data_IF_500749550416
#
_entry.id   IF_500749550416
#
_cell.length_a   1.000
_cell.length_b   1.000
_cell.length_c   1.000
_cell.angle_alpha   90.00
_cell.angle_beta   90.00
_cell.angle_gamma   90.00
#
_symmetry.space_group_name_H-M   'P 1'
#
loop_
_entity.id
_entity.type
_entity.pdbx_description
1 polymer ?
#
# COMPACT_ATOMS: atom_id res chain seq x y z
N UNK A 1 30.84 3.41 19.29
CA UNK A 1 29.78 4.01 18.00
C UNK A 1 30.33 4.55 16.62
N UNK A 2 30.43 3.41 15.93
CA UNK A 2 30.79 3.15 14.31
C UNK A 2 30.56 4.67 13.61
N UNK A 3 31.37 4.98 12.77
CA UNK A 3 30.91 5.92 11.72
C UNK A 3 29.74 5.53 11.41
N UNK A 4 28.26 6.16 11.51
CA UNK A 4 26.98 5.65 9.94
C UNK A 4 27.75 5.94 8.84
N UNK A 5 28.00 5.09 8.19
CA UNK A 5 28.13 5.27 6.66
C UNK A 5 26.98 4.11 6.05
N UNK A 6 26.29 4.80 5.78
CA UNK A 6 24.49 4.50 4.64
C UNK A 6 25.16 4.12 2.94
N UNK A 7 24.91 2.90 3.09
CA UNK A 7 25.13 2.61 1.36
C UNK A 7 23.71 2.63 0.79
N UNK A 8 23.59 3.60 -0.01
CA UNK A 8 22.41 3.69 -0.85
C UNK A 8 21.65 2.70 -1.54
N UNK A 9 22.41 1.54 -1.98
CA UNK A 9 22.34 0.31 -2.69
C UNK A 9 23.16 -0.73 -1.90
N UNK A 10 22.34 -1.60 -1.61
CA UNK A 10 22.33 -3.19 -1.47
C UNK A 10 21.42 -4.01 -1.71
N UNK A 11 21.84 -5.40 -2.11
CA UNK A 11 20.64 -6.26 -2.57
C UNK A 11 20.04 -6.76 -1.12
N UNK A 12 18.53 -7.09 -1.79
CA UNK A 12 17.87 -7.09 -0.97
C UNK A 12 17.67 -8.01 0.70
N UNK A 13 18.47 -8.63 0.40
CA UNK A 13 18.95 -9.40 2.02
C UNK A 13 19.45 -8.58 2.72
N UNK A 14 20.08 -7.92 2.24
CA UNK A 14 20.84 -6.94 2.99
C UNK A 14 20.47 -5.30 3.17
N UNK A 15 18.98 -5.51 2.86
CA UNK A 15 18.76 -3.97 2.94
C UNK A 15 17.96 -3.64 4.18
N UNK A 16 18.33 -3.13 4.69
CA UNK A 16 17.11 -2.49 5.87
C UNK A 16 15.85 -1.38 5.77
N UNK A 17 16.06 -0.84 4.25
CA UNK A 17 14.73 0.25 3.68
C UNK A 17 14.54 -0.47 2.27
N UNK A 18 13.83 -0.76 1.72
CA UNK A 18 12.93 -1.32 0.59
C UNK A 18 12.66 0.11 -0.12
N UNK A 19 13.07 1.01 -1.08
CA UNK A 19 12.22 1.62 -1.66
C UNK A 19 11.75 1.19 -3.11
N UNK A 20 10.33 1.28 -3.30
CA UNK A 20 9.70 0.18 -4.81
C UNK A 20 8.09 0.67 -5.48
N UNK A 21 8.11 0.52 -6.87
CA UNK A 21 7.04 0.34 -6.90
C UNK A 21 6.70 -1.20 -6.52
N UNK A 22 5.02 -0.88 -6.80
CA UNK A 22 4.63 -2.27 -6.52
C UNK A 22 4.50 -2.94 -7.94
N UNK A 23 4.56 -2.76 -9.15
CA UNK A 23 5.24 -3.19 -10.56
C UNK A 23 6.42 -3.35 -10.31
N UNK A 24 7.15 -2.49 -9.80
CA UNK A 24 8.70 -3.48 -9.28
C UNK A 24 9.04 -4.58 -8.83
N UNK A 25 8.36 -4.75 -7.46
CA UNK A 25 8.27 -5.92 -6.79
C UNK A 25 7.55 -7.16 -7.38
N UNK A 26 6.46 -6.69 -8.17
CA UNK A 26 5.90 -7.79 -8.68
C UNK A 26 6.86 -8.80 -10.05
N UNK A 27 7.02 -8.05 -10.72
CA UNK A 27 8.18 -8.22 -11.56
C UNK A 27 9.47 -8.96 -10.65
N UNK A 28 10.34 -8.17 -9.71
CA UNK A 28 11.03 -9.24 -8.91
C UNK A 28 10.31 -10.53 -7.87
N UNK A 29 9.25 -10.53 -7.51
CA UNK A 29 8.66 -11.78 -7.18
C UNK A 29 8.21 -12.52 -7.87
N UNK A 30 8.06 -12.42 -9.60
CA UNK A 30 8.37 -13.81 -10.54
C UNK A 30 9.51 -14.26 -10.76
N UNK A 31 10.53 -13.47 -11.02
CA UNK A 31 11.56 -13.61 -11.12
C UNK A 31 12.76 -14.49 -10.05
N UNK A 32 12.16 -14.13 -8.61
CA UNK A 32 12.91 -14.60 -8.00
C UNK A 32 12.14 -15.04 -6.20
N UNK A 33 12.55 -16.01 -5.55
CA UNK A 33 11.66 -16.59 -4.39
C UNK A 33 11.23 -15.01 -3.38
N UNK A 34 10.16 -15.37 -3.05
CA UNK A 34 9.74 -14.17 -2.81
C UNK A 34 9.87 -13.75 -0.85
N UNK A 35 11.02 -14.59 -0.37
CA UNK A 35 11.47 -14.82 0.87
C UNK A 35 12.04 -13.73 1.08
N UNK A 36 12.50 -12.64 0.35
CA UNK A 36 12.66 -11.13 0.72
C UNK A 36 12.06 -10.21 1.46
N UNK A 37 10.92 -10.51 1.15
CA UNK A 37 9.68 -9.97 1.84
C UNK A 37 8.84 -10.47 3.54
N UNK A 38 9.62 -12.04 3.78
CA UNK A 38 9.28 -12.35 4.53
C UNK A 38 9.33 -11.43 6.13
N UNK A 39 10.36 -10.60 5.92
CA UNK A 39 10.69 -9.85 7.37
C UNK A 39 10.45 -8.60 7.69
N UNK A 40 9.42 -8.29 6.61
CA UNK A 40 8.78 -6.66 6.72
C UNK A 40 8.45 -6.61 7.85
N UNK A 41 8.67 -5.65 8.69
CA UNK A 41 8.19 -5.05 9.92
C UNK A 41 7.05 -3.51 9.92
N UNK A 42 7.44 -3.05 8.89
CA UNK A 42 6.72 -1.72 8.51
C UNK A 42 6.46 -1.55 6.82
N UNK A 43 5.28 -1.60 6.62
CA UNK A 43 4.96 -1.05 5.23
C UNK A 43 4.48 0.35 5.16
N UNK A 44 5.05 1.05 4.53
CA UNK A 44 4.07 2.10 3.67
C UNK A 44 4.01 2.04 2.30
N UNK A 45 2.80 2.79 2.27
CA UNK A 45 1.92 2.83 0.90
C UNK A 45 2.02 4.61 0.62
N UNK A 46 2.78 5.20 -0.16
CA UNK A 46 2.48 6.31 -0.11
C UNK A 46 1.85 7.14 -1.35
N UNK A 47 1.13 7.68 -1.74
CA UNK A 47 0.46 7.87 -2.76
C UNK A 47 -0.55 6.91 -3.45
N UNK A 48 -1.34 5.85 -2.26
CA UNK A 48 -2.35 4.96 -2.71
C UNK A 48 -3.30 5.43 -4.20
N UNK A 49 -3.94 6.88 -4.18
CA UNK A 49 -4.87 7.53 -5.17
C UNK A 49 -3.94 7.25 -6.13
N UNK A 50 -2.58 7.74 -6.72
CA UNK A 50 -2.19 7.06 -7.61
C UNK A 50 -1.66 5.68 -8.15
N UNK A 51 -1.60 4.79 -7.41
CA UNK A 51 -1.37 3.42 -7.38
C UNK A 51 -2.63 3.10 -8.31
N UNK A 52 -3.63 3.53 -7.33
CA UNK A 52 -4.98 3.12 -7.56
C UNK A 52 -5.27 3.78 -8.97
N UNK A 53 -4.82 4.61 -9.66
CA UNK A 53 -5.18 5.14 -11.31
C UNK A 53 -4.28 4.26 -11.82
N UNK A 54 -3.24 3.54 -11.50
CA UNK A 54 -2.23 2.76 -12.47
C UNK A 54 -2.84 1.06 -12.29
N UNK A 55 -2.79 0.30 -11.06
CA UNK A 55 -3.15 -0.56 -11.20
C UNK A 55 -3.47 -0.94 -9.73
N UNK A 56 -4.55 -1.20 -9.20
CA UNK A 56 -4.85 -1.48 -7.93
C UNK A 56 -4.22 -3.42 -7.55
N UNK A 57 -4.45 -3.88 -8.67
CA UNK A 57 -4.00 -5.73 -8.43
C UNK A 57 -2.97 -5.29 -7.91
N UNK A 58 -1.84 -4.85 -8.59
CA UNK A 58 -0.34 -4.55 -8.14
C UNK A 58 -0.16 -4.92 -6.50
N UNK A 59 -1.01 -3.56 -6.13
CA UNK A 59 -0.83 -3.21 -4.90
C UNK A 59 -1.12 -4.73 -3.72
N UNK A 60 -2.64 -5.47 -4.49
CA UNK A 60 -3.15 -6.50 -3.40
C UNK A 60 -1.86 -7.76 -3.59
N UNK A 61 -1.46 -7.85 -4.66
CA UNK A 61 -0.37 -9.54 -5.18
C UNK A 61 0.72 -8.79 -4.25
N UNK A 62 1.77 -7.99 -4.10
CA UNK A 62 2.29 -7.30 -3.45
C UNK A 62 1.99 -7.72 -2.05
N UNK A 63 0.90 -7.12 -1.34
CA UNK A 63 0.33 -7.20 0.08
C UNK A 63 0.16 -8.81 0.27
N UNK A 64 0.00 -9.56 -0.26
CA UNK A 64 -0.06 -11.24 -0.62
C UNK A 64 0.87 -11.66 -0.06
N UNK A 65 2.10 -11.40 -1.23
CA UNK A 65 3.25 -11.90 -0.86
C UNK A 65 3.98 -11.14 0.33
N UNK A 66 3.77 -10.11 1.14
CA UNK A 66 4.10 -9.60 2.07
C UNK A 66 4.00 -10.72 3.40
N UNK A 67 5.66 -11.11 4.69
CA UNK A 67 5.12 -11.82 5.20
C UNK A 67 5.35 -13.65 5.06
N UNK A 68 5.03 -13.89 3.79
CA UNK A 68 4.90 -15.39 3.26
C UNK A 68 6.36 -16.03 4.38
N UNK A 69 5.94 -17.48 4.83
CA UNK A 69 7.05 -17.84 4.95
C UNK A 69 7.84 -18.63 4.18
N UNK A 70 9.50 -18.38 4.08
CA UNK A 70 10.48 -18.42 3.47
C UNK A 70 10.24 -19.88 3.05
N UNK A 71 10.17 -20.18 1.96
CA UNK A 71 10.49 -21.71 1.30
C UNK A 71 11.51 -22.30 1.27
N UNK A 72 12.64 -21.38 1.15
CA UNK A 72 14.52 -22.02 0.82
C UNK A 72 14.89 -21.52 2.42
N UNK A 73 15.82 -22.22 3.08
CA UNK A 73 15.95 -22.55 4.33
C UNK A 73 17.50 -21.39 4.10
N UNK A 74 17.61 -20.52 3.48
CA UNK A 74 18.64 -19.64 3.77
C UNK A 74 19.59 -20.18 5.30
N UNK A 75 20.86 -19.50 4.84
CA UNK A 75 22.25 -20.06 6.43
C UNK A 75 21.57 -18.97 7.25
N UNK A 76 20.26 -18.58 7.75
CA UNK A 76 19.73 -17.82 8.89
C UNK A 76 19.35 -17.96 10.12
N UNK A 77 19.69 -17.56 11.43
CA UNK A 77 20.43 -18.42 12.22
C UNK A 77 18.81 -18.11 13.14
N UNK A 78 18.36 -19.52 12.87
CA UNK A 78 16.85 -19.36 13.70
C UNK A 78 16.57 -19.41 14.65
N UNK A 79 17.57 -19.43 15.75
CA UNK A 79 17.40 -18.98 17.29
C UNK A 79 17.63 -17.35 17.18
N UNK A 80 17.37 -16.36 16.02
CA UNK A 80 17.68 -15.34 16.14
C UNK A 80 16.48 -14.71 15.79
N UNK A 81 15.58 -15.38 15.20
CA UNK A 81 14.02 -15.06 14.89
C UNK A 81 13.04 -15.40 15.70
N UNK A 82 12.10 -13.78 15.51
CA UNK A 82 11.02 -14.04 16.85
C UNK A 82 10.02 -15.23 16.31
N UNK A 83 9.67 -15.92 17.52
CA UNK A 83 8.11 -16.90 17.49
C UNK A 83 7.63 -16.49 16.91
N UNK A 84 6.35 -15.46 16.68
CA UNK A 84 6.19 -15.16 15.87
C UNK A 84 5.94 -15.36 13.95
N UNK A 85 7.50 -15.02 13.63
CA UNK A 85 7.26 -15.14 12.43
C UNK A 85 7.63 -16.63 11.59
N UNK A 86 8.42 -18.16 12.70
CA UNK A 86 7.84 -19.07 12.95
C UNK A 86 6.69 -19.08 12.59
N UNK A 87 5.74 -18.89 13.69
CA UNK A 87 4.58 -19.60 13.94
C UNK A 87 3.30 -18.95 12.36
N UNK A 88 4.18 -18.02 11.61
CA UNK A 88 3.45 -17.28 10.33
C UNK A 88 2.24 -16.51 10.84
N UNK A 89 2.40 -16.08 11.97
CA UNK A 89 1.82 -14.71 12.73
C UNK A 89 2.50 -13.57 12.39
N UNK A 90 4.04 -13.04 11.47
CA UNK A 90 4.25 -11.88 11.31
C UNK A 90 3.39 -11.03 10.57
N UNK A 91 2.08 -11.28 10.04
CA UNK A 91 1.65 -10.48 9.46
C UNK A 91 0.64 -9.37 10.43
N UNK A 92 0.34 -10.07 11.37
CA UNK A 92 -0.60 -9.45 12.48
C UNK A 92 -0.01 -8.41 13.69
N UNK A 93 1.66 -8.48 13.10
CA UNK A 93 2.72 -7.54 14.19
C UNK A 93 3.26 -6.57 12.80
N UNK A 94 2.99 -6.86 11.86
CA UNK A 94 3.28 -5.60 11.03
C UNK A 94 2.48 -4.46 10.86
N UNK A 95 3.30 -3.04 11.25
CA UNK A 95 2.75 -2.01 11.26
C UNK A 95 2.10 -1.40 9.38
N UNK A 96 1.35 -1.57 9.00
CA UNK A 96 0.42 -0.70 7.83
C UNK A 96 0.38 0.40 7.93
N UNK A 97 0.61 1.50 6.88
CA UNK A 97 0.53 2.51 7.09
C UNK A 97 0.57 2.97 5.59
N UNK A 98 -0.49 3.72 5.30
CA UNK A 98 -1.70 4.28 3.84
C UNK A 98 -2.03 5.77 4.31
N UNK A 99 -1.31 6.42 2.99
CA UNK A 99 -1.14 7.56 2.63
C UNK A 99 -2.14 7.68 1.55
N UNK A 100 -3.01 8.75 1.32
CA UNK A 100 -3.59 8.58 -0.11
C UNK A 100 -4.20 10.78 0.27
N UNK A 101 -4.34 11.04 -1.09
CA UNK A 101 -5.13 12.49 -0.74
C UNK A 101 -6.44 12.49 -0.98
N UNK A 102 -7.13 11.20 -0.98
CA UNK A 102 -8.61 11.31 -0.40
C UNK A 102 -9.15 9.68 -0.25
N UNK A 103 -10.16 9.64 0.32
CA UNK A 103 -10.67 8.29 0.98
C UNK A 103 -11.02 7.22 0.15
N UNK A 104 -10.25 6.32 -0.06
CA UNK A 104 -10.27 5.40 -1.33
C UNK A 104 -11.23 4.00 -0.75
N UNK A 105 -11.96 3.48 -1.41
CA UNK A 105 -12.90 1.87 -1.24
C UNK A 105 -11.77 0.70 -0.65
N UNK A 106 -10.85 1.27 -1.92
CA UNK A 106 -9.82 -0.30 -2.65
C UNK A 106 -8.78 -0.02 -1.14
N UNK A 107 -8.54 1.30 -0.54
CA UNK A 107 -7.65 1.12 0.36
C UNK A 107 -8.27 0.59 1.73
N UNK A 108 -9.85 1.21 2.07
CA UNK A 108 -10.28 0.29 3.18
C UNK A 108 -10.55 -1.02 3.00
N UNK A 109 -10.63 -1.52 2.11
CA UNK A 109 -10.61 -3.04 1.58
C UNK A 109 -9.35 -3.74 2.15
N UNK A 110 -8.01 -2.97 1.49
CA UNK A 110 -7.17 -3.77 2.17
C UNK A 110 -6.72 -3.31 3.67
N UNK A 111 -7.37 -2.51 4.12
CA UNK A 111 -6.95 -2.54 5.22
C UNK A 111 -7.43 -3.34 6.34
N UNK A 112 -8.91 -4.09 6.23
CA UNK A 112 -9.94 -4.64 6.60
C UNK A 112 -9.32 -6.31 6.19
N UNK A 113 -8.28 -6.88 5.39
CA UNK A 113 -7.91 -7.46 5.14
C UNK A 113 -6.52 -7.83 6.17
N UNK A 114 -5.74 -6.65 6.52
CA UNK A 114 -4.54 -6.39 7.27
C UNK A 114 -5.20 -6.86 8.50
N UNK A 115 -4.09 -7.55 9.23
CA UNK A 115 -4.50 -7.86 10.68
C UNK A 115 -3.47 -7.44 11.26
N UNK A 116 -4.04 -6.50 12.79
CA UNK A 116 -3.05 -5.72 13.62
C UNK A 116 -3.41 -5.85 14.75
N UNK A 117 -2.34 -6.30 15.53
CA UNK A 117 -2.35 -6.56 16.93
C UNK A 117 -3.15 -5.34 17.89
N UNK A 118 -2.12 -3.87 17.41
CA UNK A 118 -2.85 -3.29 18.33
C UNK A 118 -3.94 -2.09 17.40
N UNK A 119 -4.94 -2.81 16.60
CA UNK A 119 -5.98 -2.28 15.87
C UNK A 119 -5.73 -1.29 14.52
N UNK A 120 -6.54 -0.51 14.62
CA UNK A 120 -6.36 0.42 13.23
C UNK A 120 -7.08 1.53 13.62
N UNK A 121 -6.24 2.99 13.25
CA UNK A 121 -6.59 4.33 13.08
C UNK A 121 -6.64 4.88 11.72
N UNK A 122 -7.90 5.46 11.44
CA UNK A 122 -8.19 6.12 10.19
C UNK A 122 -7.62 8.07 10.85
N UNK A 123 -7.13 8.87 10.10
CA UNK A 123 -7.05 9.93 9.70
C UNK A 123 -7.83 10.30 8.52
N UNK A 124 -8.99 11.43 8.53
CA UNK A 124 -9.00 12.21 7.05
C UNK A 124 -9.49 13.42 7.11
N UNK A 125 -8.61 14.27 6.63
CA UNK A 125 -9.13 15.80 6.76
C UNK A 125 -10.45 15.98 6.13
N UNK A 126 -10.88 16.94 6.47
CA UNK A 126 -12.31 17.52 6.22
C UNK A 126 -12.06 18.87 5.17
N UNK A 127 -12.39 18.95 4.64
CA UNK A 127 -12.22 20.39 3.62
C UNK A 127 -13.55 20.72 3.09
N UNK A 128 -14.01 22.14 3.62
CA UNK A 128 -14.91 22.34 2.96
C UNK A 128 -15.42 22.48 1.72
N UNK A 129 -14.82 21.40 0.82
CA UNK A 129 -15.21 21.43 -0.90
C UNK A 129 -15.41 22.97 -1.45
N UNK A 130 -15.24 22.95 -2.46
CA UNK A 130 -15.61 23.85 -3.70
C UNK A 130 -17.29 23.56 -3.90
N UNK A 131 -17.88 22.61 -4.24
CA UNK A 131 -19.12 22.36 -4.76
C UNK A 131 -20.31 23.67 -5.05
N UNK A 132 -19.93 23.88 -3.20
CA UNK A 132 -21.19 25.13 -2.39
C UNK A 132 -20.63 26.29 -3.60
N UNK A 133 -19.49 26.90 -3.99
CA UNK A 133 -19.16 27.95 -4.96
C UNK A 133 -19.69 27.18 -6.07
N UNK A 134 -19.78 26.81 -6.54
CA UNK A 134 -20.45 26.37 -8.27
C UNK A 134 -22.02 25.99 -8.05
N UNK A 135 -21.85 27.45 -9.30
CA UNK A 135 -23.27 27.94 -9.94
C UNK A 135 -24.03 27.33 -10.48
N UNK A 136 -24.51 26.19 -10.97
CA UNK A 136 -25.02 25.15 -11.57
C UNK A 136 -25.84 25.99 -13.25
N UNK A 137 -25.16 26.38 -14.03
CA UNK A 137 -26.37 26.95 -15.44
C UNK A 137 -26.84 26.13 -16.48
N UNK A 138 -27.88 25.63 -15.80
CA UNK A 138 -28.26 24.82 -16.78
C UNK A 138 -29.32 25.90 -17.84
N UNK A 139 -28.67 25.74 -18.72
CA UNK A 139 -29.25 26.61 -20.09
C UNK A 139 -30.73 25.86 -20.74
N UNK A 140 -31.73 26.11 -19.83
CA UNK A 140 -33.49 25.33 -20.56
C UNK A 140 -32.90 25.88 -22.26
N UNK A 141 -33.35 24.72 -23.14
CA UNK A 141 -33.27 25.28 -24.49
C UNK A 141 -35.17 26.21 -24.27
N UNK A 142 -34.80 27.35 -25.24
CA UNK A 142 -35.94 28.02 -25.69
C UNK A 142 -36.90 27.22 -25.74
N UNK A 143 -37.91 27.21 -25.53
CA UNK A 143 -39.64 26.95 -25.76
C UNK A 143 -39.80 27.17 -26.96
N UNK A 144 -39.62 26.62 -28.34
CA UNK A 144 -39.64 27.31 -29.50
C UNK A 144 -41.51 27.35 -29.21
N UNK A 145 -41.71 28.32 -29.54
CA UNK A 145 -43.16 29.21 -29.72
C UNK A 145 -43.30 29.05 -30.72
N UNK A 146 -44.41 27.96 -31.34
CA UNK A 146 -44.33 27.96 -32.56
C UNK A 146 -46.16 28.68 -32.87
N UNK A 147 -45.99 29.67 -33.93
CA UNK A 147 -47.19 30.58 -34.21
C UNK A 147 -48.05 29.80 -35.01
N UNK A 148 -49.22 30.03 -34.02
CA UNK A 148 -50.09 29.89 -34.44
C UNK A 148 -50.62 30.63 -36.24
N UNK A 149 -50.99 29.83 -37.36
CA UNK A 149 -51.98 30.33 -38.44
C UNK A 149 -52.16 29.65 -39.39
#
# INVERSE_FOLDING_TARGET
LTRAQMSLFAEFYHSDIIVASPLGLITKLQDSEADFLSSIEVTLLDGADVMLMQNWSHVKSVFESLNQQPGASHEQNLMRVREWYLDGSAARYRQNIVLSSFPCVEVNALMRQCSSHAGQAKVQRSSAGVLSLVVPQASLPAAVASPEA
#
